data_IF_365853050880
#
_entry.id   IF_365853050880
#
_cell.length_a   1.000
_cell.length_b   1.000
_cell.length_c   1.000
_cell.angle_alpha   90.00
_cell.angle_beta   90.00
_cell.angle_gamma   90.00
#
_symmetry.space_group_name_H-M   'P 1'
#
loop_
_entity.id
_entity.type
_entity.pdbx_description
1 polymer ?
#
# COMPACT_ATOMS: atom_id res chain seq x y z
N UNK A 1 -12.85 28.98 18.35
CA UNK A 1 -14.18 29.23 17.83
C UNK A 1 -13.97 29.72 16.23
N UNK A 2 -14.49 28.83 15.35
CA UNK A 2 -15.02 27.72 15.58
C UNK A 2 -14.57 26.85 13.89
N UNK A 3 -15.15 25.58 13.67
CA UNK A 3 -15.40 24.64 13.46
C UNK A 3 -14.25 23.87 11.94
N UNK A 4 -13.49 22.93 12.30
CA UNK A 4 -12.85 22.26 11.67
C UNK A 4 -13.96 20.41 11.49
N UNK A 5 -15.30 20.42 10.48
CA UNK A 5 -16.01 19.40 10.42
C UNK A 5 -14.70 18.30 10.60
N UNK A 6 -14.78 16.80 11.55
CA UNK A 6 -14.60 15.87 11.24
C UNK A 6 -15.71 15.13 10.44
N UNK A 7 -15.14 14.54 9.65
CA UNK A 7 -15.96 13.20 9.12
C UNK A 7 -15.07 12.15 9.29
N UNK A 8 -15.01 11.47 10.09
CA UNK A 8 -14.33 10.21 10.13
C UNK A 8 -15.49 9.21 10.76
N UNK A 9 -16.50 9.02 9.85
CA UNK A 9 -17.63 7.78 10.64
C UNK A 9 -17.02 6.52 9.32
N UNK A 10 -17.18 5.29 10.33
CA UNK A 10 -17.35 4.07 9.63
C UNK A 10 -18.15 4.03 8.77
N UNK A 11 -18.17 4.24 7.21
CA UNK A 11 -19.12 4.42 6.48
C UNK A 11 -19.44 2.73 6.04
N UNK A 12 -20.82 2.70 6.10
CA UNK A 12 -21.54 0.97 6.04
C UNK A 12 -21.05 0.79 4.89
N UNK A 13 -20.65 -0.32 4.46
CA UNK A 13 -20.85 -1.70 3.44
C UNK A 13 -21.09 -1.14 1.87
N UNK A 14 -20.48 0.01 1.30
CA UNK A 14 -20.65 0.37 0.11
C UNK A 14 -19.60 -0.40 -0.86
N UNK A 15 -20.50 -0.57 -1.97
CA UNK A 15 -19.14 -1.40 -3.05
C UNK A 15 -17.73 -1.12 -2.66
N UNK A 16 -16.82 -2.41 -2.27
CA UNK A 16 -15.13 -2.14 -2.28
C UNK A 16 -14.53 -1.56 -3.35
N UNK A 17 -14.69 0.48 -2.94
CA UNK A 17 -13.85 1.12 -3.96
C UNK A 17 -11.82 0.68 -4.05
N UNK A 18 -11.43 0.12 -4.88
CA UNK A 18 -10.29 -0.18 -4.81
C UNK A 18 -9.09 0.49 -3.99
N UNK A 19 -9.00 1.51 -3.83
CA UNK A 19 -8.25 2.28 -2.61
C UNK A 19 -8.40 1.80 -1.45
N UNK A 20 -10.00 1.33 -1.03
CA UNK A 20 -10.36 0.85 0.04
C UNK A 20 -9.95 -0.04 0.61
N UNK A 21 -10.62 -1.03 -0.63
CA UNK A 21 -9.86 -2.55 0.17
C UNK A 21 -8.56 -2.89 0.07
N UNK A 22 -7.43 -1.67 -0.65
CA UNK A 22 -6.14 -1.25 -0.69
C UNK A 22 -5.32 -1.43 0.74
N UNK A 23 -6.26 -0.29 1.32
CA UNK A 23 -6.10 0.30 2.36
C UNK A 23 -6.73 -0.77 4.09
N UNK A 24 -7.12 -1.93 3.54
CA UNK A 24 -7.76 -2.82 4.33
C UNK A 24 -6.43 -3.91 4.37
N UNK A 25 -6.07 -4.24 2.83
CA UNK A 25 -5.22 -5.41 2.97
C UNK A 25 -3.88 -4.58 3.31
N UNK A 26 -3.06 -3.50 3.12
CA UNK A 26 -2.05 -3.06 3.59
C UNK A 26 -2.27 -2.94 5.54
N UNK A 27 -3.30 -2.89 6.12
CA UNK A 27 -3.64 -2.92 7.69
C UNK A 27 -3.26 -4.49 7.85
N UNK A 28 -4.06 -5.32 7.20
CA UNK A 28 -4.16 -6.68 7.90
C UNK A 28 -2.70 -7.39 7.90
N UNK A 29 -2.14 -6.91 6.09
CA UNK A 29 -0.44 -7.51 5.90
C UNK A 29 0.16 -7.25 7.28
N UNK A 30 0.20 -5.31 7.62
CA UNK A 30 1.18 -5.02 9.05
C UNK A 30 1.03 -5.69 10.35
N UNK A 31 -0.81 -6.41 10.58
CA UNK A 31 -0.99 -7.16 11.76
C UNK A 31 0.07 -8.27 11.70
N UNK A 32 0.39 -8.81 10.28
CA UNK A 32 0.93 -10.38 10.10
C UNK A 32 2.29 -10.08 9.96
N UNK A 33 2.67 -9.21 10.34
CA UNK A 33 4.36 -8.83 9.58
C UNK A 33 4.69 -9.43 8.17
N UNK A 34 3.77 -9.32 7.08
CA UNK A 34 3.52 -9.49 6.06
C UNK A 34 4.07 -8.21 4.98
N UNK A 35 4.45 -6.91 5.63
CA UNK A 35 4.35 -6.11 4.62
C UNK A 35 5.93 -5.44 4.68
N UNK A 36 6.48 -5.07 3.98
CA UNK A 36 7.81 -4.63 3.68
C UNK A 36 7.80 -2.95 2.57
N UNK A 37 8.73 -2.23 3.64
CA UNK A 37 8.61 -1.08 2.90
C UNK A 37 10.23 -0.64 2.64
N UNK A 38 10.02 0.13 2.07
CA UNK A 38 11.66 0.95 1.25
C UNK A 38 12.52 -0.02 0.25
N UNK A 39 12.86 1.22 -0.03
CA UNK A 39 13.50 0.08 -1.59
C UNK A 39 14.35 -0.73 -1.50
N UNK A 40 15.43 -1.26 -0.71
CA UNK A 40 15.90 -2.07 -0.12
C UNK A 40 15.67 -3.04 0.29
N UNK A 41 14.57 -3.22 1.03
CA UNK A 41 13.53 -4.67 1.42
C UNK A 41 12.45 -5.14 0.61
N UNK A 42 11.98 -4.07 -0.37
CA UNK A 42 11.15 -4.22 -1.43
C UNK A 42 12.05 -4.86 -2.65
N UNK A 43 13.20 -4.75 -3.35
CA UNK A 43 13.90 -5.36 -3.80
C UNK A 43 14.26 -6.46 -3.24
N UNK A 44 14.64 -7.11 -2.31
CA UNK A 44 14.72 -8.30 -1.84
C UNK A 44 13.55 -9.60 -1.68
N UNK A 45 12.29 -8.83 -2.06
CA UNK A 45 11.39 -9.46 -1.80
C UNK A 45 11.24 -9.97 -2.96
N UNK A 46 11.31 -8.64 -3.89
CA UNK A 46 11.24 -8.69 -5.03
C UNK A 46 12.00 -9.89 -5.64
N UNK A 47 13.05 -10.02 -5.90
CA UNK A 47 14.11 -11.18 -5.95
C UNK A 47 14.01 -12.40 -5.62
N UNK A 48 13.56 -12.55 -4.48
CA UNK A 48 13.56 -13.98 -3.50
C UNK A 48 11.65 -14.45 -4.09
N UNK A 49 11.15 -13.65 -5.12
CA UNK A 49 9.57 -14.19 -5.29
C UNK A 49 8.55 -14.14 -4.45
N UNK A 50 9.09 -13.88 -3.30
CA UNK A 50 7.86 -13.73 -1.96
C UNK A 50 7.01 -12.42 -2.17
N UNK A 51 7.11 -11.98 -2.96
CA UNK A 51 5.98 -10.30 -3.08
C UNK A 51 4.90 -10.92 -4.12
N UNK A 52 3.61 -10.88 -3.55
CA UNK A 52 2.10 -11.14 -4.40
C UNK A 52 2.36 -9.49 -4.82
N UNK A 53 2.25 -8.50 -4.26
CA UNK A 53 2.06 -7.16 -4.86
C UNK A 53 2.96 -6.39 -4.34
N UNK A 54 3.11 -5.41 -5.33
CA UNK A 54 4.22 -4.26 -5.01
C UNK A 54 3.47 -3.21 -5.66
N UNK A 55 3.27 -2.19 -4.29
CA UNK A 55 2.77 -0.46 -5.08
C UNK A 55 4.00 0.57 -5.02
N UNK A 56 4.07 1.83 -5.98
CA UNK A 56 5.17 2.08 -6.20
C UNK A 56 4.18 3.65 -6.08
N UNK A 57 4.99 4.95 -5.32
CA UNK A 57 4.57 6.12 -5.37
C UNK A 57 4.43 6.61 -6.75
N UNK A 58 4.02 7.61 -7.53
CA UNK A 58 4.05 8.30 -8.48
C UNK A 58 5.06 9.43 -8.03
N UNK A 59 5.24 9.69 -6.85
CA UNK A 59 5.92 11.12 -6.48
C UNK A 59 7.57 10.62 -5.55
N UNK A 60 8.03 9.94 -6.86
CA UNK A 60 9.30 9.68 -6.37
C UNK A 60 10.19 10.14 -7.58
N UNK A 61 11.30 11.02 -6.71
CA UNK A 61 12.25 11.99 -7.52
C UNK A 61 13.74 11.68 -8.45
N UNK A 62 13.71 10.17 -7.97
CA UNK A 62 14.35 9.14 -8.76
C UNK A 62 13.89 8.69 -9.95
N UNK A 63 14.39 9.05 -11.39
CA UNK A 63 13.84 8.08 -12.08
C UNK A 63 14.12 6.63 -12.43
N UNK A 64 15.28 6.27 -12.15
CA UNK A 64 16.36 5.45 -11.56
C UNK A 64 15.26 4.60 -10.52
N UNK A 65 14.47 4.85 -9.65
CA UNK A 65 13.76 3.89 -8.52
C UNK A 65 12.65 3.67 -9.27
N UNK A 66 11.73 4.11 -10.24
CA UNK A 66 10.43 3.90 -10.49
C UNK A 66 10.90 2.66 -11.83
N UNK A 67 11.73 2.84 -12.21
CA UNK A 67 12.28 1.96 -14.06
C UNK A 67 13.04 0.55 -12.78
N UNK A 68 13.69 0.45 -11.86
CA UNK A 68 14.48 -0.53 -11.21
C UNK A 68 12.91 -1.52 -10.79
N UNK A 69 12.03 -0.73 -9.88
CA UNK A 69 10.64 -1.72 -9.82
C UNK A 69 9.77 -1.99 -10.33
N UNK A 70 9.73 -1.26 -11.74
CA UNK A 70 8.78 -2.01 -13.05
C UNK A 70 9.66 -3.05 -13.61
N UNK A 71 11.14 -2.78 -13.80
CA UNK A 71 11.51 -4.08 -14.68
C UNK A 71 11.36 -5.10 -13.30
N UNK A 72 11.61 -5.25 -11.96
CA UNK A 72 11.79 -6.18 -11.12
C UNK A 72 10.17 -7.03 -11.39
N UNK A 73 9.30 -6.02 -11.74
CA UNK A 73 8.04 -6.40 -11.55
C UNK A 73 7.32 -7.06 -12.95
N UNK A 74 8.04 -6.71 -13.81
CA UNK A 74 7.62 -7.42 -14.84
C UNK A 74 8.53 -8.75 -15.45
N UNK A 75 9.85 -8.73 -14.57
CA UNK A 75 10.33 -9.79 -14.87
C UNK A 75 9.76 -11.20 -14.23
N UNK A 76 9.23 -10.83 -12.87
CA UNK A 76 8.92 -11.59 -11.89
C UNK A 76 7.18 -11.65 -12.12
N UNK A 77 6.79 -11.26 -13.03
CA UNK A 77 5.27 -11.23 -13.29
C UNK A 77 4.27 -10.96 -11.49
N UNK A 78 4.78 -9.79 -11.25
CA UNK A 78 4.26 -9.83 -10.19
C UNK A 78 3.31 -8.32 -10.32
N UNK A 79 2.10 -8.33 -9.49
CA UNK A 79 1.29 -7.07 -10.00
C UNK A 79 1.90 -5.97 -9.36
N UNK A 80 1.97 -4.83 -10.06
CA UNK A 80 2.30 -3.78 -9.35
C UNK A 80 0.85 -2.77 -9.76
N UNK A 81 1.14 -1.90 -8.52
CA UNK A 81 0.28 -0.82 -8.76
C UNK A 81 0.83 0.78 -8.63
N UNK A 82 0.41 1.24 -9.06
CA UNK A 82 0.83 2.93 -9.00
C UNK A 82 -0.07 3.91 -8.28
N UNK A 83 0.31 4.48 -6.96
CA UNK A 83 -0.35 5.62 -6.08
C UNK A 83 0.40 6.76 -6.48
N UNK A 84 -0.32 8.05 -6.30
CA UNK A 84 0.15 9.50 -6.85
C UNK A 84 0.58 10.02 -5.06
N UNK A 85 0.03 9.65 -4.59
CA UNK A 85 1.05 10.45 -3.08
C UNK A 85 1.86 9.30 -2.13
N UNK A 86 3.44 9.69 -2.24
CA UNK A 86 4.08 9.17 -0.99
C UNK A 86 3.37 9.10 0.35
N UNK A 87 3.04 10.15 0.64
CA UNK A 87 2.51 10.36 2.49
C UNK A 87 0.98 9.40 2.50
N UNK A 88 0.63 9.17 1.40
CA UNK A 88 -0.77 8.57 1.81
C UNK A 88 -0.86 7.26 2.15
N UNK A 89 0.38 6.42 1.24
CA UNK A 89 0.93 4.88 1.23
C UNK A 89 1.87 4.74 2.40
N UNK A 90 2.63 5.99 2.72
CA UNK A 90 3.26 5.79 4.06
C UNK A 90 2.62 5.90 5.38
N UNK A 91 0.71 6.33 5.22
CA UNK A 91 0.48 6.19 5.89
C UNK A 91 -0.38 5.01 6.50
N UNK A 92 -0.91 4.28 5.09
CA UNK A 92 -1.59 3.31 5.04
C UNK A 92 -0.46 2.23 5.26
N UNK A 93 0.73 2.38 5.37
CA UNK A 93 1.96 1.49 5.91
C UNK A 93 2.26 1.46 7.03
N UNK A 94 1.77 2.46 8.23
CA UNK A 94 1.66 2.38 9.52
C UNK A 94 3.16 3.45 9.55
N UNK A 95 3.85 4.34 8.75
CA UNK A 95 4.82 5.12 8.87
C UNK A 95 4.26 6.40 9.31
N UNK A 96 3.45 6.18 10.82
CA UNK A 96 2.60 7.59 11.32
C UNK A 96 3.18 7.44 12.99
N UNK A 97 3.52 8.64 13.52
CA UNK A 97 3.76 8.68 14.59
C UNK A 97 2.02 9.12 15.05
N UNK A 98 1.34 8.22 16.06
CA UNK A 98 0.24 8.47 16.96
C UNK A 98 0.06 10.42 17.90
N UNK A 99 -0.74 10.95 17.95
CA UNK A 99 -0.41 11.44 19.21
C UNK A 99 -1.51 10.93 20.36
N UNK A 100 -2.03 11.24 21.35
CA UNK A 100 -2.80 10.91 22.86
C UNK A 100 -3.92 10.98 22.18
N UNK A 101 -4.80 11.77 20.77
CA UNK A 101 -5.82 11.49 20.58
C UNK A 101 -6.07 10.49 19.37
N UNK A 102 -5.31 10.22 19.33
CA UNK A 102 -5.32 9.48 17.99
C UNK A 102 -4.75 9.75 16.48
N UNK A 103 -4.27 10.39 16.53
CA UNK A 103 -4.43 11.46 15.11
C UNK A 103 -2.97 11.23 14.52
N UNK A 104 -2.74 11.26 13.52
CA UNK A 104 -1.25 11.01 12.93
C UNK A 104 -0.83 12.50 12.61
N UNK A 105 0.41 12.76 13.74
CA UNK A 105 0.82 14.05 13.93
C UNK A 105 2.13 14.31 12.60
N UNK A 106 3.04 12.98 12.64
CA UNK A 106 4.38 12.91 11.76
C UNK A 106 4.04 11.69 10.76
N UNK A 107 3.79 11.82 9.62
CA UNK A 107 3.88 10.80 8.81
C UNK A 107 4.98 11.07 7.83
N UNK A 108 5.71 9.87 7.49
CA UNK A 108 6.81 9.82 6.92
C UNK A 108 6.17 8.85 5.49
N UNK A 109 6.81 9.55 4.00
CA UNK A 109 6.75 9.33 3.15
C UNK A 109 6.70 7.63 2.71
N UNK A 110 6.25 7.17 1.82
CA UNK A 110 6.99 5.95 1.02
C UNK A 110 7.01 5.63 0.00
N UNK A 111 8.12 5.39 -0.69
CA UNK A 111 7.97 5.34 -1.99
C UNK A 111 7.69 3.91 -2.72
N UNK A 112 7.92 3.07 -1.84
CA UNK A 112 7.25 1.65 -2.95
C UNK A 112 7.24 0.73 -0.84
N UNK A 113 6.02 0.36 -1.48
CA UNK A 113 5.76 -1.13 -0.43
C UNK A 113 5.36 -2.65 -0.93
N UNK A 114 5.69 -3.50 -0.93
CA UNK A 114 5.78 -4.55 -1.20
C UNK A 114 4.77 -5.36 0.08
N UNK A 115 4.00 -6.30 -0.05
CA UNK A 115 3.08 -7.34 0.32
C UNK A 115 3.55 -8.83 -0.23
N UNK A 116 4.02 -9.21 1.31
CA UNK A 116 4.98 -10.13 0.91
C UNK A 116 3.70 -11.68 1.76
N UNK A 117 2.74 -11.33 2.51
CA UNK A 117 1.81 -12.04 3.01
C UNK A 117 0.38 -11.16 3.60
N UNK A 118 -0.63 -11.40 3.16
CA UNK A 118 -2.04 -10.66 3.03
C UNK A 118 -2.55 -10.92 4.52
N UNK A 119 -2.40 -12.57 5.03
CA UNK A 119 -2.64 -12.82 6.84
C UNK A 119 -4.06 -13.45 6.58
N UNK A 120 -4.99 -12.88 6.15
CA UNK A 120 -6.17 -13.09 6.17
C UNK A 120 -7.10 -13.23 4.26
N UNK A 121 -7.48 -14.06 4.17
CA UNK A 121 -8.71 -14.06 2.96
C UNK A 121 -9.52 -12.70 2.94
N UNK A 122 -9.64 -11.85 2.48
CA UNK A 122 -10.95 -11.13 2.39
C UNK A 122 -11.45 -10.66 1.25
N UNK A 123 -12.65 -10.11 0.93
CA UNK A 123 -13.17 -9.53 0.15
C UNK A 123 -12.54 -8.96 -0.72
N UNK A 124 -11.59 -7.71 0.51
CA UNK A 124 -10.35 -7.01 -0.47
C UNK A 124 -9.87 -7.61 -1.20
N UNK A 125 -9.11 -8.70 -1.10
CA UNK A 125 -8.28 -9.28 -2.25
C UNK A 125 -8.38 -9.82 -3.48
N UNK A 126 -9.89 -10.07 -3.27
CA UNK A 126 -10.83 -11.05 -4.45
C UNK A 126 -10.86 -9.47 -5.33
N UNK A 127 -11.23 -8.38 -5.05
CA UNK A 127 -11.72 -7.51 -5.81
C UNK A 127 -10.15 -7.35 -6.46
N UNK A 128 -8.82 -6.99 -5.38
CA UNK A 128 -7.64 -6.59 -5.84
C UNK A 128 -7.42 -7.22 -6.98
N UNK A 129 -7.46 -9.02 -7.00
CA UNK A 129 -7.18 -10.06 -7.60
C UNK A 129 -8.25 -10.05 -9.01
N UNK A 130 -8.94 -9.53 -8.97
CA UNK A 130 -9.93 -9.19 -10.25
C UNK A 130 -9.90 -8.12 -11.06
N UNK A 131 -9.41 -7.06 -9.91
CA UNK A 131 -8.85 -5.63 -10.73
C UNK A 131 -7.98 -6.20 -11.72
N UNK A 132 -6.78 -6.96 -10.82
CA UNK A 132 -5.29 -7.06 -11.61
C UNK A 132 -5.48 -8.24 -12.90
N UNK A 133 -6.61 -9.37 -12.89
CA UNK A 133 -6.92 -9.95 -13.81
C UNK A 133 -7.49 -9.57 -14.92
N UNK A 134 -8.60 -8.67 -14.78
CA UNK A 134 -9.13 -7.67 -15.78
C UNK A 134 -8.34 -6.43 -16.55
N UNK A 135 -7.10 -6.27 -15.77
CA UNK A 135 -6.42 -5.20 -16.38
C UNK A 135 -4.80 -5.57 -17.06
N UNK A 136 -5.12 -7.56 -17.04
CA UNK A 136 -3.35 -8.27 -17.32
C UNK A 136 -4.27 -8.83 -18.78
#
# INVERSE_FOLDING_TARGET
MSDTEREDAPAPAGSLDLYSALQEILKTSLIHDGLERGLSQCCKALDKRKAHLCILANSVDEPSYTKLVEALCTEHGINLLKVEDSKKLGEWAGLRRIDVEGKARKVNGCGCVVVKDYGKESQALDVLNEYFKSKK
#
